data_IF_687498701525
#
_entry.id   IF_687498701525
#
_cell.length_a   1.000
_cell.length_b   1.000
_cell.length_c   1.000
_cell.angle_alpha   90.00
_cell.angle_beta   90.00
_cell.angle_gamma   90.00
#
_symmetry.space_group_name_H-M   'P 1'
#
loop_
_entity.id
_entity.type
_entity.pdbx_description
1 polymer ?
#
# COMPACT_ATOMS: atom_id res chain seq x y z
N UNK A 1 2.38 -23.66 1.74
CA UNK A 1 3.73 -23.60 1.43
C UNK A 1 3.83 -22.12 2.33
N UNK A 2 5.28 -21.66 2.26
CA UNK A 2 5.43 -20.31 3.03
C UNK A 2 5.08 -19.00 2.23
N UNK A 3 4.12 -18.09 2.45
CA UNK A 3 4.47 -16.97 1.79
C UNK A 3 5.34 -15.66 1.90
N UNK A 4 6.09 -15.73 0.56
CA UNK A 4 7.35 -14.28 0.79
C UNK A 4 6.90 -13.60 0.38
N UNK A 5 7.30 -12.46 1.02
CA UNK A 5 6.96 -10.67 0.73
C UNK A 5 7.73 -10.38 -1.05
N UNK A 6 6.46 -10.04 -1.51
CA UNK A 6 6.90 -9.62 -2.99
C UNK A 6 8.25 -8.28 -3.09
N UNK A 7 7.88 -7.30 -2.13
CA UNK A 7 8.93 -6.34 -2.21
C UNK A 7 10.09 -6.92 -1.68
N UNK A 8 11.16 -6.14 -2.59
CA UNK A 8 12.51 -7.12 -2.97
C UNK A 8 12.88 -5.55 -2.95
N UNK A 9 14.53 -5.59 -2.89
CA UNK A 9 15.05 -4.12 -3.42
C UNK A 9 15.17 -3.55 -4.67
N UNK A 10 14.23 -4.30 -5.34
CA UNK A 10 14.12 -3.90 -6.90
C UNK A 10 13.11 -3.44 -7.26
N UNK A 11 11.79 -3.80 -5.40
CA UNK A 11 10.78 -3.18 -5.93
C UNK A 11 10.94 -1.36 -5.73
N UNK A 12 10.35 -0.26 -6.77
CA UNK A 12 10.08 1.24 -6.42
C UNK A 12 8.98 1.49 -5.63
N UNK A 13 9.62 2.25 -5.05
CA UNK A 13 8.72 3.01 -4.06
C UNK A 13 8.30 4.13 -3.94
N UNK A 14 7.33 4.79 -4.37
CA UNK A 14 6.74 6.48 -4.74
C UNK A 14 5.50 6.23 -3.60
N UNK A 15 5.72 8.03 -3.32
CA UNK A 15 4.45 8.25 -2.27
C UNK A 15 3.67 9.68 -2.86
N UNK A 16 3.00 10.04 -2.29
CA UNK A 16 2.14 11.19 -2.43
C UNK A 16 3.03 12.80 -2.43
N UNK A 17 3.53 12.34 -1.16
CA UNK A 17 3.65 13.49 -0.11
C UNK A 17 4.67 12.76 0.87
N UNK A 18 5.68 13.62 1.83
CA UNK A 18 5.73 13.29 3.15
C UNK A 18 5.46 14.66 3.81
N UNK A 19 5.35 14.66 5.58
CA UNK A 19 5.31 15.32 5.93
C UNK A 19 6.58 16.54 6.21
N UNK A 20 6.05 17.63 6.11
CA UNK A 20 7.26 18.66 6.39
C UNK A 20 8.33 18.76 5.68
N UNK A 21 8.70 18.16 4.49
CA UNK A 21 9.18 17.11 3.75
C UNK A 21 10.04 16.71 4.09
N UNK A 22 10.30 15.75 5.70
CA UNK A 22 11.15 15.55 6.26
C UNK A 22 11.12 13.83 6.27
N UNK A 23 11.94 13.99 4.98
CA UNK A 23 12.16 12.23 4.36
C UNK A 23 13.22 11.37 5.11
N UNK A 24 13.66 12.22 6.25
CA UNK A 24 15.07 11.18 6.81
C UNK A 24 13.76 10.30 8.31
N UNK A 25 12.46 11.53 9.11
CA UNK A 25 11.97 11.15 9.69
C UNK A 25 10.70 10.08 9.29
N UNK A 26 9.76 10.54 8.17
CA UNK A 26 8.58 10.28 7.55
C UNK A 26 8.82 9.78 6.41
N UNK A 27 9.50 9.57 5.88
CA UNK A 27 9.80 8.85 4.47
C UNK A 27 9.48 7.77 4.26
N UNK A 28 8.85 7.36 3.24
CA UNK A 28 8.79 5.91 2.64
C UNK A 28 9.47 4.59 3.20
N UNK A 29 11.03 4.58 3.33
CA UNK A 29 11.42 3.52 3.89
C UNK A 29 11.03 3.18 5.16
N UNK A 30 10.11 4.07 5.72
CA UNK A 30 9.93 3.26 7.31
C UNK A 30 8.56 2.49 6.91
N UNK A 31 8.12 2.38 6.22
CA UNK A 31 6.86 1.13 5.90
C UNK A 31 7.56 -0.22 5.20
N UNK A 32 9.03 -0.11 5.39
CA UNK A 32 10.01 -0.96 5.07
C UNK A 32 10.43 -1.69 5.81
N UNK A 33 11.86 -1.24 6.75
CA UNK A 33 12.62 -0.95 7.74
C UNK A 33 12.37 -1.74 9.08
N UNK A 34 11.80 -3.09 9.08
CA UNK A 34 11.14 -3.97 10.29
C UNK A 34 10.54 -3.68 11.52
N UNK A 35 10.22 -2.08 11.90
CA UNK A 35 10.26 -0.81 12.85
C UNK A 35 8.68 -1.30 13.10
N UNK A 36 8.13 -0.90 14.32
CA UNK A 36 6.99 -0.87 14.35
C UNK A 36 6.77 0.87 14.95
N UNK A 37 7.67 1.33 15.33
CA UNK A 37 7.98 2.43 15.41
C UNK A 37 7.81 3.86 15.07
N UNK A 38 8.63 3.02 13.78
CA UNK A 38 8.32 4.29 11.76
C UNK A 38 7.68 4.25 11.17
N UNK A 39 6.64 4.84 10.71
CA UNK A 39 5.76 4.96 9.60
C UNK A 39 6.11 5.75 8.61
N UNK A 40 5.78 5.70 7.50
CA UNK A 40 5.41 7.34 6.54
C UNK A 40 4.45 8.13 7.15
N UNK A 41 4.49 8.97 6.85
CA UNK A 41 4.29 10.65 7.31
C UNK A 41 3.61 11.18 6.06
N UNK A 42 2.29 10.91 5.24
CA UNK A 42 2.07 12.21 4.17
C UNK A 42 1.89 13.72 4.92
N UNK A 43 1.80 14.34 4.06
CA UNK A 43 1.40 15.67 4.16
C UNK A 43 0.01 16.23 4.58
N UNK A 44 -0.51 16.93 4.64
CA UNK A 44 -2.01 17.39 4.49
C UNK A 44 -2.64 17.52 3.52
N UNK A 45 -3.87 16.88 3.04
CA UNK A 45 -4.19 17.41 2.07
C UNK A 45 -5.14 15.84 1.74
N UNK A 46 -5.73 15.78 0.53
CA UNK A 46 -7.11 14.26 0.32
C UNK A 46 -6.19 13.43 -0.54
N UNK A 47 -6.70 12.52 -0.73
CA UNK A 47 -6.04 11.15 -2.04
C UNK A 47 -4.27 11.15 -1.72
N UNK A 48 -3.88 10.67 -0.73
CA UNK A 48 -2.43 10.66 -0.22
C UNK A 48 -2.55 9.22 -1.23
N UNK A 49 -1.08 9.03 -1.44
CA UNK A 49 -1.24 7.78 -2.13
C UNK A 49 0.36 6.77 -2.01
N UNK A 50 0.34 5.24 -1.97
CA UNK A 50 1.79 4.53 -2.35
C UNK A 50 1.90 3.86 -3.15
N UNK A 51 2.33 3.93 -3.93
CA UNK A 51 2.77 2.91 -5.94
C UNK A 51 4.27 2.58 -5.30
N UNK A 52 4.05 0.89 -5.67
CA UNK A 52 5.01 0.52 -5.88
C UNK A 52 5.02 -0.03 -7.61
N UNK A 53 6.02 -0.27 -7.49
CA UNK A 53 6.32 -0.99 -8.88
C UNK A 53 7.28 -2.04 -9.16
N UNK A 54 7.15 -3.30 -9.19
CA UNK A 54 7.75 -4.56 -9.12
C UNK A 54 8.71 -5.20 -10.23
N UNK A 55 9.61 -5.37 -10.14
CA UNK A 55 10.69 -6.04 -11.07
C UNK A 55 9.92 -6.66 -12.37
N UNK A 56 9.32 -7.40 -11.88
CA UNK A 56 7.89 -8.46 -12.84
C UNK A 56 6.86 -8.62 -12.73
N UNK A 57 6.18 -9.16 -12.96
CA UNK A 57 4.66 -9.09 -13.25
C UNK A 57 4.21 -10.09 -12.15
N UNK A 58 3.70 -9.66 -10.78
CA UNK A 58 2.98 -10.56 -9.66
C UNK A 58 1.32 -10.41 -9.60
N UNK A 59 1.50 -11.50 -8.77
CA UNK A 59 0.06 -11.72 -8.55
C UNK A 59 -0.08 -11.19 -6.90
N UNK A 60 -1.33 -10.51 -6.96
CA UNK A 60 -1.90 -10.06 -5.57
C UNK A 60 -2.77 -10.98 -5.14
N UNK A 61 -2.80 -11.23 -3.89
CA UNK A 61 -3.51 -12.71 -3.14
C UNK A 61 -3.79 -11.66 -1.68
N UNK A 62 -3.25 -10.92 -1.15
CA UNK A 62 -3.49 -9.78 0.27
C UNK A 62 -2.43 -8.55 0.12
N UNK A 63 -3.20 -8.14 0.87
CA UNK A 63 -2.47 -6.25 1.35
C UNK A 63 -2.44 -6.66 2.94
N UNK A 64 -1.19 -6.25 3.42
CA UNK A 64 -1.06 -6.40 5.18
C UNK A 64 -0.83 -4.64 4.97
N UNK A 65 -1.44 -3.79 6.05
CA UNK A 65 -0.88 -2.67 6.51
C UNK A 65 -1.62 -2.27 8.03
N UNK A 66 -0.89 -1.27 8.16
CA UNK A 66 -0.72 -0.75 9.89
C UNK A 66 -0.66 0.39 9.85
N UNK A 67 -1.95 1.16 10.40
CA UNK A 67 -1.69 2.44 10.87
C UNK A 67 -1.09 2.57 11.89
N UNK A 68 -0.22 3.57 12.31
CA UNK A 68 0.23 3.75 13.57
C UNK A 68 -0.51 4.43 14.60
N UNK A 69 -2.04 4.63 14.38
CA UNK A 69 -2.91 5.11 14.98
C UNK A 69 -3.24 6.78 15.03
N UNK A 70 -4.43 7.43 15.30
CA UNK A 70 -4.68 8.42 15.39
C UNK A 70 -5.27 9.29 14.37
N UNK A 71 -4.84 8.56 12.77
CA UNK A 71 -4.51 9.06 11.63
C UNK A 71 -5.06 7.87 10.57
N UNK A 72 -5.90 6.79 10.88
CA UNK A 72 -6.05 5.64 9.69
C UNK A 72 -7.03 6.30 9.08
N UNK A 73 -6.98 5.61 7.45
CA UNK A 73 -8.04 6.21 6.90
C UNK A 73 -9.13 5.29 6.32
N UNK A 74 -10.38 6.47 6.89
CA UNK A 74 -11.77 5.71 6.65
C UNK A 74 -12.09 4.56 5.05
N UNK A 75 -11.50 4.68 4.49
CA UNK A 75 -11.28 3.90 2.64
C UNK A 75 -10.21 4.19 2.18
N UNK A 76 -9.61 3.23 1.95
CA UNK A 76 -8.28 2.90 0.82
C UNK A 76 -8.78 1.98 -0.13
N UNK A 77 -8.25 2.93 -1.45
CA UNK A 77 -8.16 1.87 -2.70
C UNK A 77 -7.47 1.01 -3.07
N UNK A 78 -7.23 0.08 -3.41
CA UNK A 78 -6.19 -0.51 -4.19
C UNK A 78 -6.60 -0.61 -5.69
N UNK A 79 -5.57 -0.03 -6.65
CA UNK A 79 -5.40 -0.01 -7.79
C UNK A 79 -3.62 -0.83 -8.75
N UNK A 80 -4.24 -1.33 -9.79
CA UNK A 80 -2.98 -2.17 -10.62
C UNK A 80 -3.13 -2.19 -11.99
N UNK A 81 -1.88 -2.17 -12.71
CA UNK A 81 -1.63 -2.50 -13.60
C UNK A 81 -0.56 -2.64 -14.26
N UNK A 82 -0.21 -3.08 -15.86
CA UNK A 82 1.04 -3.17 -16.39
C UNK A 82 1.81 -1.57 -16.50
N UNK A 83 3.02 -1.56 -16.49
CA UNK A 83 3.57 -0.61 -16.77
C UNK A 83 3.62 -0.47 -17.81
N UNK A 84 2.87 1.76 -17.83
CA UNK A 84 2.39 2.58 -19.20
C UNK A 84 1.15 2.13 -19.38
N UNK A 85 0.44 1.45 -18.74
CA UNK A 85 -1.40 1.56 -18.77
C UNK A 85 -1.65 1.93 -17.55
N UNK A 86 -3.34 2.29 -18.25
CA UNK A 86 -3.94 3.09 -16.41
C UNK A 86 -4.01 2.11 -15.31
N UNK A 87 -3.61 2.46 -14.30
CA UNK A 87 -4.49 1.92 -13.52
C UNK A 87 -5.81 1.51 -13.05
N UNK A 88 -6.00 0.27 -12.79
CA UNK A 88 -7.46 -0.18 -12.79
C UNK A 88 -7.25 -0.33 -11.11
N UNK A 89 -8.67 0.01 -10.79
CA UNK A 89 -9.20 -0.44 -9.28
C UNK A 89 -9.53 -1.98 -9.32
N UNK A 90 -8.94 -2.42 -8.09
CA UNK A 90 -9.19 -3.99 -7.84
C UNK A 90 -9.66 -4.00 -6.79
N UNK A 91 -9.33 -2.92 -5.85
CA UNK A 91 -10.21 -3.72 -4.24
C UNK A 91 -10.80 -1.89 -3.50
N UNK A 92 -11.55 -2.14 -2.97
CA UNK A 92 -11.95 -1.02 -1.74
C UNK A 92 -11.46 -2.25 -0.41
N UNK A 93 -10.96 -1.24 0.90
CA UNK A 93 -10.84 -1.87 2.37
C UNK A 93 -11.04 -0.91 2.93
N UNK A 94 -11.25 -0.96 4.23
CA UNK A 94 -11.64 0.20 5.15
C UNK A 94 -10.52 -0.23 6.50
N UNK A 95 -9.50 0.06 6.48
CA UNK A 95 -8.90 0.08 7.95
C UNK A 95 -9.23 1.17 8.86
N UNK A 96 -9.54 -0.06 10.26
CA UNK A 96 -9.81 0.48 11.44
C UNK A 96 -8.13 1.39 11.81
N UNK A 97 -8.57 2.19 12.86
CA UNK A 97 -7.43 3.00 13.61
C UNK A 97 -7.29 2.41 15.18
N UNK A 98 -6.69 1.30 14.98
CA UNK A 98 -6.71 0.53 16.28
C UNK A 98 -4.79 -0.07 16.56
N UNK A 99 -3.92 0.78 15.80
CA UNK A 99 -2.44 0.15 15.50
C UNK A 99 -2.26 -1.22 15.58
N UNK A 100 -2.65 -1.85 14.84
CA UNK A 100 -2.67 -3.36 14.41
C UNK A 100 -2.77 -3.27 13.40
N UNK A 101 -1.88 -4.58 13.20
CA UNK A 101 -1.49 -5.32 11.69
C UNK A 101 -3.13 -5.54 11.08
N UNK A 102 -3.57 -4.84 9.59
CA UNK A 102 -4.74 -5.43 9.32
C UNK A 102 -4.50 -6.04 8.21
N UNK A 103 -5.50 -7.01 7.41
CA UNK A 103 -5.51 -7.82 6.40
C UNK A 103 -6.23 -7.81 5.45
N UNK A 104 -6.25 -7.03 4.18
CA UNK A 104 -7.05 -7.13 3.40
C UNK A 104 -6.91 -8.09 2.40
N UNK A 105 -8.06 -9.10 2.35
CA UNK A 105 -8.36 -9.78 0.67
C UNK A 105 -8.82 -9.40 -0.14
N UNK A 106 -8.18 -9.55 -1.03
CA UNK A 106 -9.33 -8.69 -2.32
C UNK A 106 -10.75 -9.69 -2.48
N UNK A 107 -11.69 -9.59 -1.27
CA UNK A 107 -12.94 -10.25 -1.71
C UNK A 107 -13.92 -10.66 -2.76
N UNK A 108 -13.58 -10.01 -4.20
CA UNK A 108 -14.00 -10.35 -4.88
C UNK A 108 -13.07 -10.85 -6.22
N UNK A 109 -12.50 -11.38 -6.24
CA UNK A 109 -12.18 -12.31 -7.13
C UNK A 109 -13.52 -12.89 -8.23
N UNK A 110 -14.34 -11.93 -7.99
CA UNK A 110 -15.99 -12.65 -9.20
C UNK A 110 -15.60 -13.37 -10.48
N UNK A 111 -15.63 -14.47 -10.82
CA UNK A 111 -16.40 -14.60 -11.99
C UNK A 111 -16.24 -14.04 -13.07
N UNK A 112 -14.93 -13.97 -13.59
CA UNK A 112 -14.55 -13.81 -14.82
C UNK A 112 -13.22 -12.89 -15.19
N UNK A 113 -12.86 -12.10 -14.04
CA UNK A 113 -11.38 -11.08 -15.00
C UNK A 113 -10.13 -11.60 -14.19
N UNK A 114 -9.29 -12.45 -14.79
CA UNK A 114 -8.29 -12.55 -14.70
C UNK A 114 -7.34 -12.18 -12.73
N UNK A 115 -6.73 -13.30 -12.74
CA UNK A 115 -5.44 -12.62 -11.74
C UNK A 115 -4.69 -11.88 -12.12
N UNK A 116 -4.80 -10.86 -11.29
CA UNK A 116 -4.17 -9.47 -11.94
C UNK A 116 -2.56 -9.79 -11.85
N UNK A 117 -2.23 -9.98 -12.68
CA UNK A 117 -0.86 -10.00 -12.81
C UNK A 117 0.06 -8.54 -13.23
N UNK A 118 -0.06 -7.90 -12.23
CA UNK A 118 0.30 -6.41 -12.12
C UNK A 118 1.84 -6.35 -12.10
N UNK A 119 2.20 -5.25 -12.99
CA UNK A 119 3.83 -4.47 -12.84
C UNK A 119 4.23 -3.77 -11.90
N UNK A 120 2.84 -3.17 -11.35
CA UNK A 120 2.54 -2.08 -10.67
C UNK A 120 1.42 -2.03 -10.33
N UNK A 121 1.48 -1.64 -8.58
CA UNK A 121 0.24 -1.31 -8.06
C UNK A 121 0.75 -0.09 -7.13
N UNK A 122 -0.56 0.41 -7.34
CA UNK A 122 -0.76 1.89 -6.54
C UNK A 122 -2.28 1.80 -5.59
N UNK A 123 -2.30 1.81 -4.10
CA UNK A 123 -3.25 2.17 -3.44
C UNK A 123 -2.99 3.93 -2.93
N UNK A 124 -4.77 3.75 -2.89
CA UNK A 124 -4.95 5.15 -2.80
C UNK A 124 -5.49 5.22 -0.95
N UNK A 125 -4.77 6.14 -1.03
CA UNK A 125 -5.64 6.32 0.76
C UNK A 125 -6.06 7.47 0.99
N UNK A 126 -7.60 7.28 0.86
CA UNK A 126 -8.35 8.30 0.44
C UNK A 126 -8.82 8.74 1.67
N UNK A 127 -7.75 9.62 2.48
CA UNK A 127 -8.10 10.34 3.51
C UNK A 127 -8.58 11.78 3.59
N UNK A 128 -9.64 12.20 4.47
CA UNK A 128 -9.56 13.62 4.53
C UNK A 128 -8.37 14.18 5.74
N UNK A 129 -7.57 13.62 6.55
CA UNK A 129 -6.47 14.08 6.74
C UNK A 129 -5.18 13.34 6.83
N UNK A 130 -4.05 13.69 7.37
CA UNK A 130 -2.95 13.17 7.48
C UNK A 130 -2.91 11.50 7.42
N UNK A 131 -2.33 11.27 6.95
CA UNK A 131 -2.32 9.15 6.77
C UNK A 131 -0.78 9.04 7.05
N UNK A 132 -0.78 8.44 7.94
CA UNK A 132 0.20 7.26 8.72
C UNK A 132 0.35 6.41 8.69
N UNK A 133 1.00 5.21 7.97
CA UNK A 133 1.09 4.26 7.56
C UNK A 133 2.34 3.60 7.51
N UNK A 134 2.44 2.21 8.51
CA UNK A 134 3.48 0.95 8.49
C UNK A 134 2.87 -0.02 7.97
N UNK A 135 3.51 -1.38 7.95
CA UNK A 135 4.32 -2.35 7.02
C UNK A 135 3.15 -3.16 5.74
N UNK A 136 4.17 -3.37 4.73
CA UNK A 136 4.01 -4.11 4.29
C UNK A 136 2.82 -4.96 3.44
N UNK A 137 3.28 -4.96 2.14
CA UNK A 137 1.79 -5.63 1.39
C UNK A 137 2.90 -6.63 1.07
N UNK A 138 1.86 -7.86 1.96
CA UNK A 138 2.35 -9.00 1.20
C UNK A 138 1.31 -9.85 0.11
N UNK A 139 1.92 -10.66 -1.40
CA UNK A 139 1.31 -11.07 -2.18
C UNK A 139 2.10 -12.24 -3.19
N UNK A 140 1.13 -13.36 -3.54
CA UNK A 140 2.02 -14.42 -3.41
C UNK A 140 2.14 -13.84 -5.33
N UNK A 141 2.78 -14.72 -6.15
CA UNK A 141 2.90 -15.18 -7.27
C UNK A 141 2.08 -16.13 -8.01
#
# INVERSE_FOLDING_TARGET
>A
MPTAPLICNKTVSRVSSVLNRDAKQFGKKHMFDGSEETCWNSDQGSSQWVMLEFPQPVKVSQLQIQFQGGFASQLCTLEGGRKGEELVKISDFYPEDINALQISFPSHWGLGLLSVCATCCRWHVTTTARAGCGREVQCEC
#
